data_IF_217572974137
#
_entry.id   IF_217572974137
#
_cell.length_a   1.000
_cell.length_b   1.000
_cell.length_c   1.000
_cell.angle_alpha   90.00
_cell.angle_beta   90.00
_cell.angle_gamma   90.00
#
_symmetry.space_group_name_H-M   'P 1'
#
loop_
_entity.id
_entity.type
_entity.pdbx_description
1 polymer ?
#
# COMPACT_ATOMS: atom_id res chain seq x y z
N UNK A 1 -5.45 29.08 -20.39
CA UNK A 1 -5.99 27.21 -20.03
C UNK A 1 -5.21 26.80 -19.17
N UNK A 2 -5.59 26.58 -17.62
CA UNK A 2 -4.48 26.13 -16.55
C UNK A 2 -5.23 24.64 -17.15
N UNK A 3 -3.99 23.54 -18.30
CA UNK A 3 -4.69 22.38 -18.48
C UNK A 3 -4.25 21.41 -16.90
N UNK A 4 -5.48 20.38 -16.36
CA UNK A 4 -5.43 19.75 -15.62
C UNK A 4 -3.77 19.45 -15.40
N UNK A 5 -2.81 19.28 -14.29
CA UNK A 5 -1.43 19.13 -14.52
C UNK A 5 -1.19 17.51 -14.30
N UNK A 6 -0.75 17.15 -15.01
CA UNK A 6 -0.38 15.60 -15.17
C UNK A 6 -0.66 14.95 -13.57
N UNK A 7 -0.20 16.03 -12.98
CA UNK A 7 -0.09 15.36 -11.34
C UNK A 7 -1.52 15.19 -10.49
N UNK A 8 -2.19 16.32 -10.64
CA UNK A 8 -3.81 16.49 -10.84
C UNK A 8 -4.20 15.13 -10.77
N UNK A 9 -4.26 14.74 -12.67
CA UNK A 9 -4.71 13.61 -12.99
C UNK A 9 -4.41 12.76 -12.27
N UNK A 10 -3.36 11.97 -11.85
CA UNK A 10 -2.45 11.13 -10.88
C UNK A 10 -3.06 10.70 -9.70
N UNK A 11 -3.34 12.18 -8.86
CA UNK A 11 -3.97 12.19 -8.02
C UNK A 11 -5.51 11.74 -7.61
N UNK A 12 -6.21 12.25 -9.05
CA UNK A 12 -8.10 11.43 -9.06
C UNK A 12 -7.81 10.61 -8.99
N UNK A 13 -6.70 9.46 -10.34
CA UNK A 13 -7.08 8.14 -10.44
C UNK A 13 -6.58 7.20 -9.14
N UNK A 14 -5.81 8.09 -8.52
CA UNK A 14 -5.12 7.54 -7.17
C UNK A 14 -6.17 7.25 -6.06
N UNK A 15 -6.43 8.46 -5.92
CA UNK A 15 -8.19 8.43 -4.82
C UNK A 15 -9.36 7.51 -5.36
N UNK A 16 -9.89 7.39 -7.02
CA UNK A 16 -10.19 6.68 -7.06
C UNK A 16 -10.18 4.98 -6.70
N UNK A 17 -8.88 4.11 -7.26
CA UNK A 17 -7.92 3.01 -7.09
C UNK A 17 -8.11 3.12 -5.15
N UNK A 18 -7.89 3.66 -4.85
CA UNK A 18 -7.87 3.47 -3.56
C UNK A 18 -9.42 2.98 -2.84
N UNK A 19 -10.24 3.71 -3.36
CA UNK A 19 -11.69 3.43 -3.15
C UNK A 19 -12.13 2.08 -2.67
N UNK A 20 -11.53 1.73 -4.31
CA UNK A 20 -11.84 0.24 -5.05
C UNK A 20 -10.70 -0.62 -4.49
N UNK A 21 -9.52 -0.17 -3.97
CA UNK A 21 -8.98 -1.05 -3.79
C UNK A 21 -9.44 -2.04 -2.14
N UNK A 22 -10.12 -0.43 -1.56
CA UNK A 22 -10.66 -1.25 -0.13
C UNK A 22 -11.56 -1.74 -0.17
N UNK A 23 -12.66 -1.31 -1.21
CA UNK A 23 -13.86 -2.16 -0.92
C UNK A 23 -13.61 -3.51 -1.59
N UNK A 24 -12.37 -4.32 -2.33
CA UNK A 24 -12.02 -5.13 -2.70
C UNK A 24 -11.61 -6.26 -1.84
N UNK A 25 -11.57 -5.60 -0.27
CA UNK A 25 -10.18 -5.66 0.66
C UNK A 25 -9.29 -5.92 0.91
N UNK A 26 -8.18 -5.27 -0.04
CA UNK A 26 -7.24 -5.41 0.22
C UNK A 26 -6.31 -4.65 1.48
N UNK A 27 -5.07 -5.34 2.22
CA UNK A 27 -4.86 -5.16 3.45
C UNK A 27 -3.51 -4.15 3.40
N UNK A 28 -3.11 -4.20 2.23
CA UNK A 28 -2.53 -3.01 2.25
C UNK A 28 -1.80 -2.56 0.60
N UNK A 29 -1.73 -1.16 0.09
CA UNK A 29 -1.55 -0.77 -0.78
C UNK A 29 -0.51 0.70 -0.71
N UNK A 30 0.58 0.67 -1.60
CA UNK A 30 1.88 1.89 -1.34
C UNK A 30 1.15 2.09 -2.87
N UNK A 31 1.48 3.48 -2.81
CA UNK A 31 1.19 4.38 -3.79
C UNK A 31 2.32 5.53 -3.80
N UNK A 32 3.58 5.40 -5.28
CA UNK A 32 4.12 6.89 -5.20
C UNK A 32 3.78 7.78 -6.54
N UNK A 33 3.35 8.70 -6.34
CA UNK A 33 3.27 9.41 -7.19
C UNK A 33 4.84 10.18 -7.94
N UNK A 34 5.10 10.24 -9.19
CA UNK A 34 6.14 11.44 -9.41
C UNK A 34 6.09 12.26 -10.08
N UNK A 35 6.67 13.48 -9.89
CA UNK A 35 6.31 14.53 -10.49
C UNK A 35 6.17 14.77 -12.09
N UNK A 36 6.60 13.88 -12.89
CA UNK A 36 6.22 13.30 -14.45
C UNK A 36 4.87 12.98 -14.13
N UNK A 37 3.56 12.58 -13.12
CA UNK A 37 2.26 12.68 -13.47
C UNK A 37 2.35 10.37 -13.35
N UNK A 38 3.83 10.09 -13.56
CA UNK A 38 3.65 8.39 -13.47
C UNK A 38 3.24 7.76 -12.00
N UNK A 39 2.44 6.79 -11.82
CA UNK A 39 2.60 6.38 -10.73
C UNK A 39 2.54 4.79 -10.68
N UNK A 40 3.52 4.54 -9.18
CA UNK A 40 3.90 3.08 -9.34
C UNK A 40 2.67 2.85 -8.09
N UNK A 41 2.29 1.49 -8.01
CA UNK A 41 1.31 1.11 -6.99
C UNK A 41 2.05 -0.17 -7.20
N UNK A 42 2.24 -0.67 -5.05
CA UNK A 42 2.66 -1.65 -4.71
C UNK A 42 1.32 -2.27 -3.74
N UNK A 43 0.89 -3.22 -4.23
CA UNK A 43 -0.52 -3.95 -3.36
C UNK A 43 -0.14 -5.17 -2.84
N UNK A 44 -0.49 -5.02 -1.76
CA UNK A 44 -0.51 -6.78 -1.07
C UNK A 44 -1.83 -6.74 -0.55
N UNK A 45 -2.57 -8.09 -1.11
CA UNK A 45 -3.94 -8.56 -0.66
C UNK A 45 -3.73 -9.61 0.49
N UNK A 46 -2.44 -9.65 0.92
CA UNK A 46 -2.52 -10.96 2.17
C UNK A 46 -1.55 -10.54 3.05
N UNK A 47 -1.87 -10.03 4.55
CA UNK A 47 -1.67 -9.92 5.21
C UNK A 47 -0.28 -10.49 5.49
N UNK A 48 0.81 -9.10 5.39
CA UNK A 48 2.20 -10.34 5.77
C UNK A 48 2.55 -10.23 7.03
N UNK A 49 1.99 -10.90 7.94
CA UNK A 49 2.03 -11.26 9.18
C UNK A 49 3.75 -10.69 9.19
N UNK A 50 3.75 -9.45 9.77
CA UNK A 50 4.81 -9.55 10.62
C UNK A 50 5.34 -10.25 11.53
N UNK A 51 6.38 -11.47 11.00
CA UNK A 51 6.33 -12.33 12.18
C UNK A 51 7.04 -11.90 12.95
N UNK A 52 5.88 -12.39 14.18
CA UNK A 52 6.60 -12.04 15.36
C UNK A 52 6.58 -13.17 16.21
N UNK A 53 7.86 -13.54 15.46
CA UNK A 53 9.09 -14.59 15.58
C UNK A 53 9.65 -14.40 17.17
N UNK A 54 9.83 -12.85 18.01
CA UNK A 54 10.58 -12.47 18.77
C UNK A 54 10.33 -13.48 19.72
N UNK A 55 9.63 -14.44 20.35
CA UNK A 55 8.99 -14.73 21.71
C UNK A 55 9.40 -16.05 21.79
N UNK A 56 9.06 -16.69 20.59
CA UNK A 56 9.37 -18.94 21.19
C UNK A 56 9.93 -19.15 21.06
N UNK A 57 11.21 -18.55 21.01
CA UNK A 57 12.89 -19.69 21.51
C UNK A 57 13.18 -19.64 22.80
N UNK A 58 12.72 -18.66 23.71
CA UNK A 58 13.74 -17.75 24.78
C UNK A 58 12.44 -18.76 25.83
N UNK A 59 11.52 -19.29 25.27
CA UNK A 59 10.25 -19.76 26.60
C UNK A 59 10.62 -21.21 26.94
N UNK A 60 11.25 -21.91 25.90
CA UNK A 60 12.12 -23.22 25.98
C UNK A 60 13.28 -23.12 27.27
N UNK A 61 12.99 -22.49 28.13
CA UNK A 61 14.10 -22.99 29.56
C UNK A 61 13.27 -23.78 30.51
N UNK A 62 13.36 -24.93 30.69
CA UNK A 62 13.03 -25.73 31.31
C UNK A 62 12.80 -27.50 30.85
N UNK A 63 14.02 -27.77 30.63
CA UNK A 63 14.04 -29.01 31.35
C UNK A 63 15.87 -29.47 31.14
#
# INVERSE_FOLDING_TARGET
>A
MAGHSPQTQAKNTVAALIREARAAGWVRARFEIRPDGSVTVEANMIDQEGGDDFLESELRMGR
#
